data_IF_152186544188
#
_entry.id   IF_152186544188
#
_cell.length_a   1.000
_cell.length_b   1.000
_cell.length_c   1.000
_cell.angle_alpha   90.00
_cell.angle_beta   90.00
_cell.angle_gamma   90.00
#
_symmetry.space_group_name_H-M   'P 1'
#
loop_
_entity.id
_entity.type
_entity.pdbx_description
1 polymer ?
#
# COMPACT_ATOMS: atom_id res chain seq x y z
N UNK A 1 -51.24 -4.23 26.43
CA UNK A 1 -50.96 -2.98 25.24
C UNK A 1 -49.59 -2.59 25.85
N UNK A 2 -48.35 -3.07 25.73
CA UNK A 2 -47.28 -2.69 26.62
C UNK A 2 -46.49 -2.25 25.29
N UNK A 3 -45.84 -1.16 24.95
CA UNK A 3 -44.98 -1.22 23.82
C UNK A 3 -43.51 -1.17 24.61
N UNK A 4 -42.96 -2.22 24.01
CA UNK A 4 -41.71 -2.67 23.91
C UNK A 4 -41.09 -1.52 23.12
N UNK A 5 -40.45 -0.27 24.36
CA UNK A 5 -39.36 0.77 23.68
C UNK A 5 -37.71 -0.46 22.32
N UNK A 6 -37.66 -0.13 21.85
CA UNK A 6 -36.56 -1.08 20.91
C UNK A 6 -35.50 -0.48 20.85
N UNK A 7 -34.92 -0.15 22.32
CA UNK A 7 -33.68 0.69 22.68
C UNK A 7 -32.62 0.48 21.66
N UNK A 8 -32.69 0.28 20.46
CA UNK A 8 -31.66 0.30 19.73
C UNK A 8 -30.10 1.51 19.84
N UNK A 9 -29.65 1.00 20.90
CA UNK A 9 -28.07 1.53 21.13
C UNK A 9 -27.41 1.83 20.04
N UNK A 10 -27.46 2.96 20.13
CA UNK A 10 -26.97 3.82 18.88
C UNK A 10 -25.18 3.57 18.79
N UNK A 11 -25.03 2.37 18.76
CA UNK A 11 -23.51 2.28 19.01
C UNK A 11 -22.81 2.34 17.55
N UNK A 12 -22.36 3.80 17.96
CA UNK A 12 -21.04 4.18 16.87
C UNK A 12 -19.94 3.39 17.27
N UNK A 13 -19.78 3.10 15.38
CA UNK A 13 -18.81 2.34 15.32
C UNK A 13 -16.99 3.07 15.67
N UNK A 14 -16.59 2.06 16.63
CA UNK A 14 -14.91 2.54 16.73
C UNK A 14 -14.08 2.60 16.07
N UNK A 15 -12.78 3.00 16.07
CA UNK A 15 -11.62 2.94 14.83
C UNK A 15 -11.36 1.45 14.69
N UNK A 16 -11.62 0.59 15.59
CA UNK A 16 -10.54 -0.71 15.40
C UNK A 16 -11.81 -1.79 14.59
N UNK A 17 -13.15 -1.43 14.65
CA UNK A 17 -14.55 -1.46 13.87
C UNK A 17 -14.28 -1.35 12.63
N UNK A 18 -14.04 -0.05 12.12
CA UNK A 18 -14.00 0.18 11.12
C UNK A 18 -12.46 -0.44 10.03
N UNK A 19 -11.61 -0.99 11.06
CA UNK A 19 -10.52 -1.66 10.49
C UNK A 19 -10.71 -2.80 10.35
N UNK A 20 -11.64 -3.10 11.47
CA UNK A 20 -11.63 -4.86 11.11
C UNK A 20 -12.66 -5.14 10.15
N UNK A 21 -13.46 -3.74 9.75
CA UNK A 21 -14.43 -3.90 8.59
C UNK A 21 -13.51 -3.79 7.11
N UNK A 22 -12.95 -2.88 7.08
CA UNK A 22 -11.31 -2.99 6.20
C UNK A 22 -10.97 -3.66 5.83
N UNK A 23 -10.38 -4.90 6.58
CA UNK A 23 -9.96 -5.86 6.27
C UNK A 23 -10.47 -7.10 5.89
N UNK A 24 -11.91 -7.15 6.31
CA UNK A 24 -13.05 -8.18 6.01
C UNK A 24 -13.41 -7.91 4.68
N UNK A 25 -13.20 -6.55 4.09
CA UNK A 25 -13.36 -5.84 2.68
C UNK A 25 -12.42 -6.64 1.38
N UNK A 26 -11.21 -5.99 2.57
CA UNK A 26 -10.12 -6.47 1.49
C UNK A 26 -10.07 -7.94 1.34
N UNK A 27 -10.77 -8.12 2.20
CA UNK A 27 -10.44 -10.26 2.04
C UNK A 27 -11.07 -10.57 0.91
N UNK A 28 -12.62 -10.29 0.36
CA UNK A 28 -13.85 -10.02 0.09
C UNK A 28 -13.15 -9.67 -1.09
N UNK A 29 -12.29 -8.83 -1.21
CA UNK A 29 -11.19 -8.16 -2.79
C UNK A 29 -9.91 -9.43 -2.61
N UNK A 30 -9.56 -10.27 -2.21
CA UNK A 30 -8.61 -11.57 -2.73
C UNK A 30 -7.16 -11.04 -1.75
N UNK A 31 -7.24 -9.93 -1.21
CA UNK A 31 -6.01 -9.74 -0.07
C UNK A 31 -6.15 -10.72 1.16
N UNK A 32 -5.15 -11.14 1.29
CA UNK A 32 -4.47 -11.98 2.64
C UNK A 32 -4.74 -11.20 3.81
N UNK A 33 -5.29 -11.22 4.89
CA UNK A 33 -5.46 -10.69 5.62
C UNK A 33 -4.66 -11.13 7.17
N UNK A 34 -3.80 -10.32 7.26
CA UNK A 34 -2.92 -10.90 8.65
C UNK A 34 -2.40 -9.84 9.50
N UNK A 35 -1.81 -10.15 10.70
CA UNK A 35 -2.05 -9.42 11.58
C UNK A 35 -0.37 -8.78 11.81
N UNK A 36 -0.20 -7.42 11.61
CA UNK A 36 1.35 -7.00 10.91
C UNK A 36 2.28 -7.64 12.07
N UNK A 37 2.03 -8.19 13.29
CA UNK A 37 2.63 -8.86 14.50
C UNK A 37 3.43 -10.00 13.57
N UNK A 38 2.45 -10.97 13.08
CA UNK A 38 3.05 -11.88 12.70
C UNK A 38 4.41 -12.13 11.41
N UNK A 39 4.86 -10.71 10.75
CA UNK A 39 5.30 -9.98 10.24
C UNK A 39 6.74 -9.13 10.60
N UNK A 40 6.56 -9.47 11.80
CA UNK A 40 7.50 -8.68 12.74
C UNK A 40 8.46 -8.76 12.64
N UNK A 41 10.38 -7.95 12.94
CA UNK A 41 11.51 -8.38 13.14
C UNK A 41 11.46 -9.73 14.12
N UNK A 42 11.91 -11.03 13.59
CA UNK A 42 11.78 -12.35 14.24
C UNK A 42 11.14 -13.29 13.70
N UNK A 43 10.02 -12.80 12.45
CA UNK A 43 9.59 -13.82 12.00
C UNK A 43 9.51 -14.38 10.96
N UNK A 44 11.13 -14.32 10.31
CA UNK A 44 11.69 -14.13 9.33
C UNK A 44 11.04 -13.66 7.88
N UNK A 45 10.34 -12.85 8.00
CA UNK A 45 9.66 -12.07 7.25
C UNK A 45 9.85 -10.43 6.73
N UNK A 46 10.29 -9.72 8.21
CA UNK A 46 10.79 -8.60 7.63
C UNK A 46 12.46 -8.48 8.63
N UNK A 47 13.46 -8.14 8.11
CA UNK A 47 14.91 -7.56 8.83
C UNK A 47 14.98 -7.17 9.64
N UNK A 48 14.28 -5.72 10.14
CA UNK A 48 14.84 -4.70 11.26
C UNK A 48 13.26 -4.11 10.90
N UNK A 49 13.21 -3.13 12.10
CA UNK A 49 12.18 -2.48 12.89
C UNK A 49 11.86 -1.53 11.58
N UNK A 50 12.32 -0.93 11.07
CA UNK A 50 12.74 0.17 10.34
C UNK A 50 12.46 -0.39 8.85
N UNK A 51 12.43 -1.10 8.11
CA UNK A 51 12.04 -1.80 7.13
C UNK A 51 11.05 -2.77 7.16
N UNK A 52 9.92 -1.96 6.38
CA UNK A 52 8.90 -2.71 5.33
C UNK A 52 8.71 -3.84 4.47
N UNK A 53 9.46 -4.55 3.99
CA UNK A 53 9.90 -5.12 3.23
C UNK A 53 9.84 -6.45 3.97
N UNK A 54 9.05 -7.79 3.32
CA UNK A 54 8.60 -8.95 3.11
C UNK A 54 9.75 -9.63 2.24
N UNK A 55 10.84 -9.90 3.50
CA UNK A 55 12.03 -10.33 2.09
C UNK A 55 11.63 -12.15 1.66
N UNK A 56 10.91 -12.86 1.94
CA UNK A 56 10.46 -13.59 1.16
C UNK A 56 9.62 -14.03 0.09
N UNK A 57 9.00 -13.20 0.41
CA UNK A 57 7.86 -12.88 -0.60
C UNK A 57 8.03 -12.13 -1.83
N UNK A 58 9.39 -11.11 -1.45
CA UNK A 58 10.21 -10.68 -2.44
C UNK A 58 10.87 -11.69 -3.23
N UNK A 59 11.56 -12.52 -2.51
CA UNK A 59 12.45 -13.52 -3.29
C UNK A 59 11.64 -14.50 -4.30
N UNK A 60 10.56 -15.12 -3.20
CA UNK A 60 9.85 -16.03 -4.31
C UNK A 60 8.81 -15.61 -5.48
N UNK A 61 8.64 -13.96 -5.14
CA UNK A 61 8.13 -13.27 -6.70
C UNK A 61 9.20 -13.04 -7.83
N UNK A 62 9.97 -12.38 -6.98
CA UNK A 62 11.40 -12.26 -8.24
C UNK A 62 11.85 -14.13 -9.01
N UNK A 63 11.60 -14.84 -8.09
CA UNK A 63 11.74 -16.76 -8.63
C UNK A 63 10.98 -16.93 -9.84
N UNK A 64 9.73 -16.79 -9.38
CA UNK A 64 8.73 -17.05 -9.71
C UNK A 64 8.17 -16.35 -11.23
N UNK A 65 8.15 -15.08 -11.36
CA UNK A 65 8.33 -13.74 -12.27
C UNK A 65 9.31 -14.31 -13.18
N UNK A 66 10.66 -14.80 -13.14
CA UNK A 66 11.76 -14.66 -13.66
C UNK A 66 12.34 -15.84 -13.64
N UNK A 67 11.75 -16.96 -13.90
CA UNK A 67 12.20 -18.34 -13.88
C UNK A 67 13.63 -18.53 -14.73
N UNK A 68 14.10 -18.15 -15.11
CA UNK A 68 15.71 -18.33 -16.21
C UNK A 68 16.56 -17.63 -15.08
N UNK A 69 16.42 -17.00 -14.51
CA UNK A 69 17.15 -16.25 -13.95
C UNK A 69 18.36 -17.40 -12.18
N UNK A 70 19.31 -17.21 -12.88
CA UNK A 70 20.68 -18.04 -11.86
C UNK A 70 20.31 -17.52 -9.93
N UNK A 71 20.58 -18.32 -9.27
CA UNK A 71 20.29 -18.00 -7.77
C UNK A 71 20.96 -16.84 -7.29
N UNK A 72 22.24 -16.39 -7.60
CA UNK A 72 22.65 -15.32 -7.44
C UNK A 72 22.26 -14.06 -8.16
N UNK A 73 21.63 -14.17 -9.54
CA UNK A 73 20.65 -12.59 -9.89
C UNK A 73 19.79 -12.99 -9.26
N UNK A 74 19.07 -13.75 -8.90
CA UNK A 74 17.71 -13.46 -7.62
C UNK A 74 18.31 -12.80 -6.67
N UNK A 75 19.41 -13.09 -5.96
CA UNK A 75 19.81 -12.43 -4.49
C UNK A 75 19.92 -11.18 -5.21
N UNK A 76 20.52 -10.48 -6.49
CA UNK A 76 20.89 -9.21 -6.54
C UNK A 76 20.32 -8.00 -6.68
N UNK A 77 19.00 -9.13 -7.67
CA UNK A 77 17.86 -8.25 -7.77
C UNK A 77 16.99 -8.07 -6.31
N UNK A 78 17.02 -8.88 -5.60
CA UNK A 78 16.25 -8.85 -3.69
C UNK A 78 16.70 -7.54 -3.33
N UNK A 79 18.27 -7.54 -3.54
CA UNK A 79 19.16 -6.17 -3.08
C UNK A 79 19.10 -5.32 -3.23
N UNK A 80 19.50 -5.48 -4.78
CA UNK A 80 18.41 -3.67 -5.38
C UNK A 80 17.20 -3.23 -4.74
N UNK A 81 16.34 -4.15 -5.30
CA UNK A 81 14.77 -4.16 -5.31
C UNK A 81 15.20 -3.05 -3.46
N UNK A 82 15.42 -3.49 -1.94
CA UNK A 82 15.38 -3.37 -1.02
C UNK A 82 16.28 -2.33 -0.73
N UNK A 83 17.41 -1.99 -1.22
CA UNK A 83 18.41 -1.02 -0.98
C UNK A 83 18.59 0.44 -1.23
N UNK A 84 18.12 1.61 -0.25
CA UNK A 84 18.22 2.97 -0.93
C UNK A 84 19.36 3.41 -1.87
N UNK A 85 18.95 4.22 -3.52
CA UNK A 85 20.18 4.55 -3.63
C UNK A 85 20.62 6.08 -3.12
N UNK A 86 19.30 7.07 -2.43
CA UNK A 86 19.63 7.93 -1.92
C UNK A 86 18.79 8.51 -0.52
N UNK A 87 19.41 9.30 -0.35
CA UNK A 87 18.50 9.71 1.75
C UNK A 87 17.44 10.78 0.80
N UNK A 88 16.83 10.69 -0.54
CA UNK A 88 15.65 11.63 -1.17
C UNK A 88 14.25 10.80 -0.91
N UNK A 89 13.40 10.63 0.06
CA UNK A 89 11.84 10.00 -0.12
C UNK A 89 11.40 9.78 -1.51
N UNK A 90 11.41 11.14 -2.38
CA UNK A 90 10.70 11.25 -3.70
C UNK A 90 11.26 10.57 -4.49
N UNK A 91 12.70 10.67 -4.64
CA UNK A 91 13.71 10.21 -5.68
C UNK A 91 13.47 8.60 -5.58
N UNK A 92 13.77 8.29 -4.03
CA UNK A 92 13.70 6.47 -3.75
C UNK A 92 12.45 5.84 -4.31
N UNK A 93 11.21 6.74 -4.23
CA UNK A 93 9.97 6.64 -4.47
C UNK A 93 9.94 6.45 -5.76
N UNK A 94 10.37 7.46 -6.83
CA UNK A 94 10.50 7.84 -8.09
C UNK A 94 10.93 6.17 -8.75
N UNK A 95 12.48 5.90 -8.25
CA UNK A 95 12.91 4.71 -8.73
C UNK A 95 12.63 3.48 -8.24
N UNK A 96 11.66 3.58 -7.40
CA UNK A 96 10.97 2.23 -6.63
C UNK A 96 10.20 2.00 -7.65
N UNK A 97 9.31 3.00 -7.94
CA UNK A 97 7.82 3.07 -9.34
C UNK A 97 8.26 2.41 -10.66
N UNK A 98 10.33 3.03 -10.85
CA UNK A 98 10.60 2.68 -12.05
C UNK A 98 10.92 0.87 -12.19
N UNK A 99 11.19 0.46 -10.58
CA UNK A 99 11.88 -0.83 -10.76
C UNK A 99 9.83 -1.68 -10.75
N UNK A 100 8.72 -1.02 -10.21
CA UNK A 100 7.78 -1.78 -10.59
C UNK A 100 7.30 -1.80 -11.77
N UNK A 101 7.33 -0.52 -12.53
CA UNK A 101 6.76 -0.47 -13.97
C UNK A 101 7.54 -1.18 -15.31
N UNK A 102 8.79 -1.26 -15.21
CA UNK A 102 10.25 -1.45 -16.20
C UNK A 102 10.83 -2.47 -15.98
N UNK A 103 10.84 -3.04 -14.69
CA UNK A 103 11.76 -3.98 -13.84
C UNK A 103 13.12 -3.59 -13.59
N UNK A 104 13.43 -4.61 -12.84
CA UNK A 104 15.31 -3.98 -12.84
C UNK A 104 16.10 -4.27 -13.90
N UNK A 105 16.92 -3.55 -14.24
CA UNK A 105 18.26 -3.76 -15.55
C UNK A 105 19.33 -3.13 -15.07
N UNK A 106 19.96 -3.03 -13.69
CA UNK A 106 21.27 -3.21 -13.64
C UNK A 106 21.55 -4.54 -13.07
N UNK A 107 21.25 -5.58 -13.22
CA UNK A 107 21.78 -6.68 -12.81
C UNK A 107 22.22 -7.31 -13.83
N UNK A 108 23.48 -8.10 -13.86
CA UNK A 108 23.79 -8.90 -14.48
C UNK A 108 24.44 -10.21 -14.55
N UNK A 109 23.81 -11.25 -15.18
CA UNK A 109 24.89 -12.60 -14.81
C UNK A 109 25.78 -13.32 -16.00
N UNK A 110 26.77 -14.31 -15.71
CA UNK A 110 27.09 -15.09 -16.75
C UNK A 110 26.24 -16.69 -16.32
N UNK A 111 26.34 -17.10 -17.63
CA UNK A 111 25.90 -18.40 -17.46
C UNK A 111 26.92 -19.38 -17.59
N UNK A 112 26.49 -20.92 -17.52
CA UNK A 112 27.19 -22.13 -17.57
C UNK A 112 28.36 -21.99 -18.70
N UNK A 113 28.09 -21.53 -19.99
CA UNK A 113 28.71 -21.21 -21.36
C UNK A 113 29.66 -19.87 -21.65
N UNK A 114 29.45 -19.56 -20.02
CA UNK A 114 30.37 -18.19 -20.37
C UNK A 114 29.55 -17.14 -20.75
N UNK A 115 28.71 -16.64 -21.21
CA UNK A 115 27.60 -16.08 -22.01
C UNK A 115 26.77 -14.73 -20.68
N UNK A 116 27.08 -13.69 -21.20
CA UNK A 116 26.86 -12.78 -19.99
C UNK A 116 25.08 -12.02 -20.83
N UNK A 117 24.47 -12.19 -19.85
CA UNK A 117 22.88 -11.74 -19.88
C UNK A 117 22.94 -10.45 -18.75
N UNK A 118 22.23 -9.27 -19.66
CA UNK A 118 21.59 -8.41 -18.91
C UNK A 118 20.03 -8.32 -19.00
N UNK A 119 19.05 -8.82 -18.44
CA UNK A 119 17.47 -9.20 -18.20
C UNK A 119 16.80 -8.25 -18.05
N UNK A 120 15.54 -8.01 -18.23
CA UNK A 120 14.54 -7.03 -16.96
C UNK A 120 13.86 -7.84 -16.21
N UNK A 121 14.25 -7.81 -15.31
CA UNK A 121 13.99 -8.44 -14.37
C UNK A 121 12.76 -8.01 -13.33
N UNK A 122 11.47 -8.67 -13.34
CA UNK A 122 10.13 -8.29 -13.16
C UNK A 122 10.05 -8.06 -11.40
N UNK A 123 9.20 -7.50 -10.38
CA UNK A 123 9.16 -7.47 -9.01
C UNK A 123 7.30 -7.45 -9.13
N UNK A 124 6.88 -7.03 -9.75
CA UNK A 124 5.15 -7.53 -10.28
C UNK A 124 4.89 -7.66 -11.69
N UNK A 125 3.88 -8.43 -11.33
CA UNK A 125 3.55 -8.80 -12.67
C UNK A 125 1.95 -7.68 -13.02
N UNK A 126 2.22 -7.02 -13.73
CA UNK A 126 1.47 -5.55 -14.10
C UNK A 126 0.11 -6.07 -15.10
N UNK A 127 0.39 -7.12 -15.52
CA UNK A 127 -0.97 -7.48 -16.69
C UNK A 127 -1.52 -8.91 -15.99
N UNK A 128 -0.51 -9.62 -15.33
CA UNK A 128 -1.29 -10.77 -14.65
C UNK A 128 -1.66 -10.66 -12.90
N UNK A 129 -2.97 -10.34 -12.73
CA UNK A 129 -2.94 -10.36 -11.25
C UNK A 129 -3.12 -11.31 -10.51
N UNK A 130 -3.00 -12.25 -11.23
CA UNK A 130 -3.18 -13.67 -10.62
C UNK A 130 -1.47 -13.98 -10.04
N UNK A 131 -0.44 -13.71 -10.91
CA UNK A 131 0.46 -14.10 -10.81
C UNK A 131 1.35 -13.44 -9.58
N UNK A 132 0.84 -12.58 -8.54
CA UNK A 132 1.10 -11.79 -7.47
C UNK A 132 0.52 -12.27 -6.18
N UNK A 133 1.12 -12.26 -5.17
CA UNK A 133 1.16 -12.57 -3.80
C UNK A 133 0.24 -10.86 -3.44
N UNK A 134 -0.76 -10.82 -2.68
CA UNK A 134 -1.48 -9.41 -2.02
C UNK A 134 -1.36 -10.35 -0.26
N UNK A 135 -1.24 -9.10 -0.02
CA UNK A 135 -1.62 -9.08 1.67
C UNK A 135 -1.96 -8.05 2.47
N UNK A 136 -2.86 -7.93 3.38
CA UNK A 136 -3.33 -6.89 4.39
C UNK A 136 -2.67 -6.66 5.42
N UNK A 137 -1.69 -6.32 5.81
CA UNK A 137 -0.87 -6.65 7.38
C UNK A 137 -1.75 -5.43 8.13
N UNK A 138 -2.13 -5.47 9.31
CA UNK A 138 -2.74 -4.59 10.14
C UNK A 138 -1.78 -4.66 11.45
N UNK A 139 -1.87 -3.17 12.13
CA UNK A 139 -1.42 -2.74 13.00
C UNK A 139 -0.24 -2.86 12.89
N UNK A 140 0.74 -2.34 11.55
CA UNK A 140 1.98 -2.73 11.54
C UNK A 140 3.32 -1.77 11.99
N UNK A 141 3.97 -2.16 12.84
CA UNK A 141 4.83 -1.13 13.31
C UNK A 141 6.28 -0.86 13.56
N UNK A 142 6.30 0.34 13.40
CA UNK A 142 7.62 0.39 12.64
C UNK A 142 8.55 1.70 13.31
N UNK A 143 9.94 1.30 13.27
CA UNK A 143 10.57 2.14 14.88
C UNK A 143 11.98 2.17 14.13
N UNK A 144 12.49 3.48 14.36
CA UNK A 144 14.08 3.76 13.69
C UNK A 144 14.46 5.01 14.98
N UNK A 145 15.24 4.65 15.91
CA UNK A 145 15.57 5.09 16.72
C UNK A 145 14.93 5.44 18.30
N UNK A 146 14.43 6.17 18.24
CA UNK A 146 13.37 6.75 19.34
C UNK A 146 12.02 6.75 18.96
N UNK A 147 12.08 7.17 17.19
CA UNK A 147 10.72 6.85 16.69
C UNK A 147 10.09 6.23 16.72
N UNK A 148 8.75 5.82 16.86
CA UNK A 148 7.97 3.97 17.39
C UNK A 148 6.53 4.93 16.55
N UNK A 149 6.21 4.26 15.74
CA UNK A 149 4.54 4.58 15.08
C UNK A 149 3.72 3.43 14.73
N UNK A 150 2.66 2.89 14.51
CA UNK A 150 2.06 1.94 14.36
C UNK A 150 1.35 2.56 12.82
N UNK A 151 0.74 1.70 11.83
CA UNK A 151 0.32 2.41 10.56
C UNK A 151 -0.74 1.13 10.91
N UNK A 152 -2.12 1.41 10.42
CA UNK A 152 -3.41 0.86 10.72
C UNK A 152 -2.92 -0.48 9.42
N UNK A 153 -3.57 0.46 8.25
CA UNK A 153 -3.42 -0.92 7.31
C UNK A 153 -2.13 -1.06 6.32
N UNK A 154 -1.52 -1.97 5.87
CA UNK A 154 -0.18 -1.32 4.99
C UNK A 154 -0.43 -2.80 3.72
N UNK A 155 -0.94 -2.68 2.90
CA UNK A 155 -1.01 -3.63 1.53
C UNK A 155 0.07 -3.55 0.56
N UNK A 156 0.76 -5.01 0.98
CA UNK A 156 1.64 -5.63 -0.12
C UNK A 156 1.63 -6.19 -1.49
N UNK A 157 2.01 -5.88 -1.95
CA UNK A 157 2.26 -6.87 -3.21
C UNK A 157 3.61 -6.81 -3.73
N UNK A 158 3.68 -9.07 -3.45
CA UNK A 158 4.82 -9.59 -3.60
C UNK A 158 6.02 -9.29 -2.41
N UNK A 159 5.77 -8.78 -1.35
CA UNK A 159 6.20 -8.37 -0.42
C UNK A 159 6.86 -7.08 -0.49
N UNK A 160 6.49 -6.28 -1.34
CA UNK A 160 6.93 -4.69 -1.92
C UNK A 160 5.39 -3.56 -0.69
N UNK A 161 5.36 -3.03 0.27
CA UNK A 161 4.13 -2.00 0.47
C UNK A 161 4.09 -1.11 -0.30
N UNK A 162 2.87 -1.36 -1.39
CA UNK A 162 2.72 0.09 -2.02
C UNK A 162 1.43 0.22 -1.83
N UNK A 163 0.59 0.33 -0.67
CA UNK A 163 -0.51 0.92 -0.31
C UNK A 163 -0.61 1.09 1.24
N UNK A 164 -1.31 2.12 1.52
CA UNK A 164 -0.91 2.67 3.04
C UNK A 164 -2.64 3.09 3.58
N UNK A 165 -3.06 2.00 3.97
CA UNK A 165 -4.47 3.29 4.88
C UNK A 165 -4.31 3.23 6.37
N UNK A 166 -4.79 4.51 6.39
CA UNK A 166 -4.87 5.15 7.62
C UNK A 166 -6.14 6.01 7.99
N UNK A 167 -6.94 5.19 9.25
CA UNK A 167 -8.54 5.42 9.58
C UNK A 167 -8.50 6.17 10.79
N UNK A 168 -9.35 6.56 11.07
CA UNK A 168 -10.07 7.22 12.23
C UNK A 168 -11.50 7.18 12.80
N UNK A 169 -12.00 7.60 14.11
CA UNK A 169 -12.80 7.49 14.39
C UNK A 169 -13.81 8.63 14.00
N UNK A 170 -14.84 7.62 13.46
CA UNK A 170 -15.40 8.83 13.31
C UNK A 170 -16.64 9.76 14.55
N UNK A 171 -17.12 10.93 14.27
CA UNK A 171 -17.40 11.98 15.40
C UNK A 171 -17.15 12.72 16.10
N UNK A 172 -15.49 12.17 16.42
CA UNK A 172 -14.38 12.63 17.07
C UNK A 172 -14.18 14.53 16.07
N UNK A 173 -14.30 15.71 16.65
CA UNK A 173 -13.68 16.73 16.52
C UNK A 173 -12.75 17.00 15.66
N UNK A 174 -11.92 16.24 16.43
CA UNK A 174 -9.82 16.34 15.93
C UNK A 174 -9.60 15.33 14.99
N UNK A 175 -10.55 13.74 15.44
CA UNK A 175 -10.01 12.75 14.29
C UNK A 175 -10.69 13.22 12.78
N UNK A 176 -10.12 14.42 12.10
CA UNK A 176 -10.14 14.48 10.62
C UNK A 176 -9.79 13.74 9.61
N UNK A 177 -9.83 13.70 8.44
CA UNK A 177 -9.22 13.02 7.59
C UNK A 177 -7.73 13.90 7.00
N UNK A 178 -8.19 15.34 7.21
CA UNK A 178 -6.97 16.51 7.73
C UNK A 178 -5.63 16.00 8.71
N UNK A 179 -6.15 15.32 9.95
CA UNK A 179 -5.37 14.89 10.88
C UNK A 179 -4.87 13.55 10.48
N UNK A 180 -5.25 12.72 9.41
CA UNK A 180 -4.96 11.40 8.97
C UNK A 180 -3.91 11.74 7.64
N UNK A 181 -3.91 12.85 7.29
CA UNK A 181 -3.04 13.24 6.49
C UNK A 181 -2.09 14.13 6.96
N UNK A 182 -1.84 14.34 7.90
CA UNK A 182 -0.86 15.25 8.78
C UNK A 182 -0.40 13.91 9.35
N UNK A 183 -0.78 13.12 9.88
CA UNK A 183 0.04 11.82 10.31
C UNK A 183 0.79 10.84 9.45
N UNK A 184 0.35 10.73 8.15
CA UNK A 184 0.72 10.31 6.83
C UNK A 184 2.12 10.99 6.51
N UNK A 185 1.94 12.45 6.67
CA UNK A 185 3.03 13.44 5.92
C UNK A 185 4.04 13.49 7.39
N UNK A 186 3.68 13.00 8.66
CA UNK A 186 4.91 13.28 9.54
C UNK A 186 5.51 11.39 9.23
N UNK A 187 4.82 10.38 9.05
CA UNK A 187 5.30 8.89 8.81
C UNK A 187 6.20 9.17 7.82
N UNK A 188 5.98 9.89 6.73
CA UNK A 188 6.74 9.95 5.60
C UNK A 188 8.26 10.55 5.72
N UNK A 189 8.36 11.68 6.92
CA UNK A 189 9.69 12.40 7.38
C UNK A 189 9.95 11.45 8.46
N UNK A 190 9.42 11.07 9.26
CA UNK A 190 10.05 9.84 10.43
C UNK A 190 10.61 8.75 9.62
N UNK A 191 10.16 8.36 8.62
CA UNK A 191 10.30 7.05 8.21
C UNK A 191 10.47 7.05 6.43
N UNK A 192 11.52 7.65 5.57
CA UNK A 192 11.33 7.90 4.72
C UNK A 192 11.00 6.53 3.71
N UNK A 193 12.49 5.31 4.23
CA UNK A 193 12.78 4.07 3.69
C UNK A 193 10.61 3.13 3.53
N UNK A 194 9.83 3.56 4.59
CA UNK A 194 8.91 2.73 4.59
C UNK A 194 7.86 3.44 2.93
N UNK A 195 8.04 4.48 2.56
CA UNK A 195 7.07 4.76 1.68
C UNK A 195 7.94 4.85 0.64
N UNK A 196 8.75 4.60 0.41
CA UNK A 196 10.01 4.29 -1.11
C UNK A 196 8.72 3.31 -2.28
N UNK A 197 8.04 2.24 -1.68
CA UNK A 197 7.05 1.94 -2.61
C UNK A 197 6.16 2.11 -2.54
N UNK A 198 5.66 2.98 -2.34
CA UNK A 198 4.01 3.31 -1.35
C UNK A 198 3.62 4.16 -2.82
N UNK A 199 2.54 3.46 -3.18
CA UNK A 199 2.08 4.11 -4.57
C UNK A 199 0.48 4.97 -4.14
N UNK A 200 0.02 4.21 -3.24
CA UNK A 200 -1.13 4.92 -2.89
C UNK A 200 -1.34 4.71 -1.21
N UNK A 201 -1.97 6.17 -0.60
CA UNK A 201 -2.02 6.22 0.92
C UNK A 201 -4.30 6.57 0.36
N UNK A 202 -4.50 5.62 1.12
CA UNK A 202 -6.10 6.19 1.28
C UNK A 202 -6.63 6.34 3.16
N UNK A 203 -7.58 7.70 3.51
CA UNK A 203 -7.96 8.19 4.20
C UNK A 203 -9.06 7.67 4.48
N UNK A 204 -9.20 7.30 5.70
CA UNK A 204 -10.99 7.54 6.26
C UNK A 204 -11.06 7.54 7.68
N UNK A 205 -12.66 7.78 7.67
CA UNK A 205 -13.16 8.22 9.05
C UNK A 205 -14.63 6.90 8.83
N UNK A 206 -14.43 6.00 8.06
CA UNK A 206 -15.02 4.83 7.94
C UNK A 206 -16.58 5.86 6.71
N UNK A 207 -17.17 6.77 7.50
CA UNK A 207 -18.40 7.46 6.73
C UNK A 207 -17.94 7.75 5.29
N UNK A 208 -16.04 8.90 5.33
CA UNK A 208 -15.78 9.29 4.80
C UNK A 208 -14.44 8.61 4.04
N UNK A 209 -14.15 9.25 2.84
CA UNK A 209 -12.68 8.16 2.42
C UNK A 209 -12.07 9.54 1.08
N UNK A 210 -10.87 9.44 1.13
CA UNK A 210 -9.92 10.26 0.49
C UNK A 210 -8.55 9.42 0.17
N UNK A 211 -8.40 9.10 -1.47
CA UNK A 211 -7.06 8.72 -1.36
C UNK A 211 -5.70 9.72 -2.13
N UNK A 212 -5.18 9.84 -2.14
CA UNK A 212 -4.07 10.35 -2.95
C UNK A 212 -2.61 9.31 -2.69
N UNK A 213 -1.35 10.23 -2.58
CA UNK A 213 -0.20 9.82 -2.40
C UNK A 213 0.91 10.10 -1.14
N UNK A 214 1.45 9.63 -0.50
CA UNK A 214 2.64 10.23 0.19
C UNK A 214 2.77 11.56 0.40
N UNK A 215 2.87 12.01 -1.20
CA UNK A 215 3.51 13.06 -1.26
C UNK A 215 2.21 14.12 -1.73
N UNK A 216 0.88 13.70 -2.12
CA UNK A 216 -0.08 14.62 -2.33
C UNK A 216 -0.14 15.25 -1.46
N UNK A 217 -0.87 16.98 -1.79
CA UNK A 217 -1.17 17.90 -0.26
C UNK A 217 -2.62 17.29 -0.50
N UNK A 218 -2.93 17.64 0.92
CA UNK A 218 -4.34 17.57 1.54
C UNK A 218 -5.60 17.67 0.43
N UNK A 219 -5.03 18.98 0.11
CA UNK A 219 -6.18 19.99 -0.74
C UNK A 219 -6.73 19.01 -2.50
N UNK A 220 -5.66 17.83 -2.85
CA UNK A 220 -5.57 16.93 -3.79
C UNK A 220 -5.73 16.08 -3.72
N UNK A 221 -6.17 15.70 -2.58
CA UNK A 221 -6.88 14.12 -2.07
C UNK A 221 -8.06 13.83 -2.10
N UNK A 222 -8.78 13.50 -2.98
CA UNK A 222 -10.19 13.10 -3.88
C UNK A 222 -10.94 11.42 -3.23
N UNK A 223 -12.13 11.87 -3.17
CA UNK A 223 -12.83 10.65 -2.84
C UNK A 223 -13.06 9.73 -4.11
N UNK A 224 -13.63 8.37 -4.00
CA UNK A 224 -13.57 7.96 -5.32
C UNK A 224 -15.70 7.91 -5.33
N UNK A 225 -15.71 7.74 -5.72
CA UNK A 225 -17.00 8.15 -6.50
C UNK A 225 -17.42 6.97 -7.62
N UNK A 226 -17.10 6.20 -8.14
CA UNK A 226 -17.70 5.40 -9.21
C UNK A 226 -18.00 4.06 -8.94
N UNK A 227 -18.71 2.89 -9.35
CA UNK A 227 -19.02 1.55 -8.81
C UNK A 227 -18.16 1.01 -9.86
N UNK A 228 -18.62 -0.47 -9.72
CA UNK A 228 -17.81 -1.23 -10.35
C UNK A 228 -18.41 -1.29 -11.90
N UNK A 229 -19.27 -0.44 -12.40
CA UNK A 229 -19.84 -0.27 -13.92
C UNK A 229 -19.31 0.96 -14.43
N UNK A 230 -18.38 1.92 -13.52
CA UNK A 230 -18.14 3.42 -13.54
C UNK A 230 -19.61 4.22 -13.79
N UNK A 231 -20.64 3.55 -13.17
CA UNK A 231 -21.51 5.09 -12.72
C UNK A 231 -21.09 5.93 -11.39
N UNK A 232 -21.52 7.41 -11.26
CA UNK A 232 -21.48 7.82 -10.58
C UNK A 232 -22.06 7.62 -8.99
N UNK A 233 -21.90 7.08 -7.86
CA UNK A 233 -22.36 6.93 -6.53
C UNK A 233 -22.79 7.94 -5.71
N UNK A 234 -23.64 8.15 -5.61
CA UNK A 234 -24.09 9.27 -4.61
C UNK A 234 -24.11 8.18 -3.08
N UNK A 235 -22.82 8.51 -2.11
CA UNK A 235 -22.33 7.89 -0.90
C UNK A 235 -23.85 7.99 0.28
N UNK A 236 -24.05 9.18 -0.17
CA UNK A 236 -25.71 9.78 0.90
C UNK A 236 -26.64 9.09 0.66
N UNK A 237 -27.24 8.23 -0.45
CA UNK A 237 -28.48 7.80 -1.31
C UNK A 237 -27.87 6.25 -1.41
N UNK A 238 -26.83 5.71 -1.29
CA UNK A 238 -26.36 4.37 -1.36
C UNK A 238 -26.69 3.55 0.04
N UNK A 239 -26.92 1.96 -0.86
CA UNK A 239 -27.24 0.89 0.27
C UNK A 239 -25.80 0.44 -0.25
N UNK A 240 -26.20 -1.06 1.00
CA UNK A 240 -25.33 -2.44 0.77
C UNK A 240 -23.87 -2.32 0.74
N UNK A 241 -23.04 -2.52 0.57
CA UNK A 241 -21.53 -2.37 0.10
C UNK A 241 -21.31 -0.94 -0.28
N UNK A 242 -21.84 0.06 -0.88
CA UNK A 242 -21.23 0.89 -0.97
C UNK A 242 -21.96 2.25 -0.08
N UNK A 243 -22.58 1.97 1.02
CA UNK A 243 -23.24 2.61 2.50
C UNK A 243 -22.38 3.19 2.50
N UNK A 244 -20.75 3.24 2.85
CA UNK A 244 -19.90 3.76 3.55
C UNK A 244 -18.67 4.61 2.41
N UNK A 245 -18.46 5.34 2.46
CA UNK A 245 -17.12 6.15 2.04
C UNK A 245 -15.90 4.89 1.92
N UNK A 246 -15.49 4.80 3.29
CA UNK A 246 -14.73 3.32 3.37
C UNK A 246 -15.11 2.45 2.29
N UNK A 247 -16.01 1.80 2.32
CA UNK A 247 -16.01 0.82 1.55
C UNK A 247 -16.05 0.89 0.11
N UNK A 248 -16.89 2.42 -0.40
CA UNK A 248 -16.77 2.84 -2.05
C UNK A 248 -15.21 2.61 -2.51
N UNK A 249 -14.22 3.31 -1.57
CA UNK A 249 -13.16 3.56 -1.97
C UNK A 249 -12.28 2.38 -1.82
N UNK A 250 -12.59 1.14 -1.16
CA UNK A 250 -11.79 -0.14 -0.63
C UNK A 250 -12.02 -0.85 -1.97
N UNK A 251 -13.45 -1.10 -2.75
CA UNK A 251 -13.70 -1.39 -3.97
C UNK A 251 -13.67 -1.24 -5.13
N UNK A 252 -13.60 0.35 -5.04
CA UNK A 252 -12.96 1.44 -6.04
C UNK A 252 -11.59 1.32 -6.29
N UNK A 253 -10.70 0.86 -5.26
CA UNK A 253 -9.21 1.08 -5.76
C UNK A 253 -8.42 -0.18 -4.93
N UNK A 254 -9.14 -0.94 -4.42
CA UNK A 254 -8.25 -2.37 -3.86
C UNK A 254 -8.56 -3.73 -4.86
N UNK A 255 -9.52 -3.66 -5.91
CA UNK A 255 -9.64 -5.03 -6.78
C UNK A 255 -8.15 -4.79 -7.29
N UNK A 256 -7.65 -6.09 -7.31
CA UNK A 256 -6.23 -6.54 -8.19
C UNK A 256 -6.02 -5.80 -8.71
N UNK A 257 -6.76 -6.14 -10.08
CA UNK A 257 -6.55 -5.67 -11.32
C UNK A 257 -6.22 -3.71 -11.55
N UNK A 258 -7.26 -3.52 -10.68
CA UNK A 258 -7.93 -1.98 -10.66
C UNK A 258 -6.47 -1.28 -9.87
N UNK A 259 -5.93 -2.28 -9.01
CA UNK A 259 -5.03 -1.82 -8.09
C UNK A 259 -3.75 -1.98 -9.00
N UNK A 260 -3.54 -2.55 -9.59
CA UNK A 260 -2.37 -2.55 -10.98
C UNK A 260 -2.18 -1.76 -11.62
N UNK A 261 -3.44 -1.75 -12.34
CA UNK A 261 -3.87 -0.25 -13.08
C UNK A 261 -3.33 1.17 -12.57
N UNK A 262 -3.90 1.41 -11.33
CA UNK A 262 -3.46 2.22 -10.76
C UNK A 262 -1.92 3.13 -10.77
N UNK A 263 -1.48 1.86 -10.02
CA UNK A 263 0.64 1.49 -10.00
C UNK A 263 0.67 1.67 -11.35
N UNK A 264 0.51 1.38 -12.51
CA UNK A 264 1.05 1.12 -13.64
C UNK A 264 0.94 2.54 -14.55
N UNK A 265 -0.21 3.40 -14.17
CA UNK A 265 -0.24 4.03 -15.41
C UNK A 265 -0.63 5.93 -14.80
N UNK A 266 -1.03 5.65 -13.01
CA UNK A 266 -1.91 7.05 -12.81
C UNK A 266 -0.88 7.47 -11.53
N UNK A 267 0.16 6.75 -11.60
CA UNK A 267 1.10 7.66 -10.69
C UNK A 267 1.87 8.15 -11.69
N UNK A 268 2.60 9.55 -11.40
CA UNK A 268 3.09 10.75 -12.30
C UNK A 268 4.00 11.55 -11.45
N UNK A 269 5.50 11.34 -11.33
CA UNK A 269 6.38 11.98 -10.79
C UNK A 269 6.39 13.56 -11.49
N UNK A 270 6.60 14.75 -11.28
CA UNK A 270 7.03 15.92 -11.33
C UNK A 270 8.23 16.18 -11.25
N UNK A 271 8.77 16.65 -12.33
CA UNK A 271 10.39 16.76 -12.24
C UNK A 271 10.41 17.98 -11.26
N UNK A 272 11.62 17.67 -10.35
CA UNK A 272 11.92 18.66 -9.65
C UNK A 272 12.37 20.24 -10.46
N UNK A 273 11.24 21.33 -10.32
CA UNK A 273 11.50 22.66 -10.99
C UNK A 273 12.95 22.89 -11.16
N UNK A 274 14.19 23.08 -11.95
CA UNK A 274 15.38 23.36 -11.93
C UNK A 274 15.00 25.32 -11.85
N UNK A 275 14.87 25.76 -10.38
CA UNK A 275 15.19 27.13 -9.86
C UNK A 275 16.61 27.21 -10.32
N UNK A 276 16.06 28.40 -11.91
CA UNK A 276 17.07 29.27 -12.63
C UNK A 276 17.62 29.93 -11.41
N UNK A 277 19.13 30.26 -11.17
CA UNK A 277 19.45 30.86 -10.49
C UNK A 277 19.62 32.20 -11.11
#
# INVERSE_FOLDING_TARGET
MTHEDDGRENHRPHEADWEALALDELGELAWEPAPGNAFAPGSDHRKSWDDLILYPDLREAVERLNPSLPPDAVREAVATAATPASQDTYEENRTAHEYLTTGIRSVTYTDAFGAEHNPTIRLVDLDDPDANVYRALNQVTVIDGEKNRRFDIVLYVNGLPLAVLELKRAGDEDATLQTAHSQVTRYVEEFPTAFRYNALVLLSDGITAKYGTPFTPYEHFAPWNTDEFGNRVDVLEAEGIWDSGQNLALHGLFTQPRFLSLVRSFVNFVPSRRMKR
#
